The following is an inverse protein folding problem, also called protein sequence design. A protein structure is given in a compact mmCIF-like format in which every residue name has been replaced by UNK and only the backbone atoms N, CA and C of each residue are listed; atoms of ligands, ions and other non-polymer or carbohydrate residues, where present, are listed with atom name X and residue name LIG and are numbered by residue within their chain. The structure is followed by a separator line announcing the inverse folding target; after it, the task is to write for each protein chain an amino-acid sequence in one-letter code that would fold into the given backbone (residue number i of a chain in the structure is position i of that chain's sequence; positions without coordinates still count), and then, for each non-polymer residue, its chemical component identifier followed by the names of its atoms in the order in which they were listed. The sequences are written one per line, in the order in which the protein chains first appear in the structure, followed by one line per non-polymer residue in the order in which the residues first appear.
data_IF_289055085000
#
_entry.id   IF_289055085000
#
_cell.length_a   1.000
_cell.length_b   1.000
_cell.length_c   1.000
_cell.angle_alpha   90.00
_cell.angle_beta   90.00
_cell.angle_gamma   90.00
#
_symmetry.space_group_name_H-M   'P 1'
#
loop_
_entity.id
_entity.type
_entity.pdbx_description
1 polymer ?
#
# COMPACT_ATOMS: atom_id res chain seq x y z
N UNK A 1 -1.91 -9.42 -1.16
CA UNK A 1 -1.82 -8.60 -2.04
C UNK A 1 -1.24 -8.84 -3.34
N UNK A 2 -1.13 -9.07 -4.62
CA UNK A 2 -0.13 -9.55 -5.49
C UNK A 2 0.99 -8.81 -5.51
N UNK A 3 1.78 -9.37 -5.68
CA UNK A 3 3.88 -9.08 -5.58
C UNK A 3 4.27 -8.78 -6.57
N UNK A 4 3.57 -8.82 -8.17
CA UNK A 4 4.14 -8.42 -9.56
C UNK A 4 4.60 -7.30 -9.63
N UNK A 5 3.59 -6.30 -8.96
CA UNK A 5 3.56 -4.71 -9.17
C UNK A 5 4.71 -3.81 -8.32
N UNK A 6 5.27 -4.87 -7.57
CA UNK A 6 6.36 -4.34 -6.51
C UNK A 6 7.58 -5.02 -7.38
N UNK A 7 7.97 -5.49 -8.46
CA UNK A 7 8.98 -6.31 -9.68
C UNK A 7 9.49 -5.22 -9.37
N UNK A 8 9.14 -3.35 -9.85
CA UNK A 8 10.14 -2.71 -10.02
C UNK A 8 11.60 -2.29 -8.47
N UNK A 9 11.39 -2.98 -7.66
CA UNK A 9 11.85 -2.94 -6.94
C UNK A 9 12.83 -3.64 -7.04
N UNK A 10 13.23 -4.58 -7.37
CA UNK A 10 14.62 -5.49 -7.94
C UNK A 10 15.52 -4.91 -8.22
N UNK A 11 15.57 -3.48 -8.85
CA UNK A 11 16.65 -2.76 -9.46
C UNK A 11 17.55 -2.08 -7.92
N UNK A 12 17.02 -2.51 -7.03
CA UNK A 12 18.14 -2.13 -5.74
C UNK A 12 19.14 -3.19 -5.22
N UNK A 13 18.58 -4.41 -6.08
CA UNK A 13 19.87 -5.47 -6.11
C UNK A 13 20.65 -4.75 -7.37
N UNK A 14 20.58 -4.22 -8.31
CA UNK A 14 21.79 -3.97 -9.67
C UNK A 14 22.48 -2.71 -8.69
N UNK A 15 21.41 -2.05 -8.45
CA UNK A 15 21.85 -0.09 -8.08
C UNK A 15 22.77 -0.51 -6.59
N UNK A 16 21.99 -1.40 -5.60
CA UNK A 16 22.43 -0.61 -4.67
C UNK A 16 23.33 -2.42 -3.60
N UNK A 17 23.48 -3.60 -4.62
CA UNK A 17 23.82 -4.75 -3.76
C UNK A 17 22.88 -5.65 -2.70
N UNK A 18 21.31 -4.98 -2.63
CA UNK A 18 20.62 -4.98 -1.72
C UNK A 18 19.53 -6.51 -2.18
N UNK A 19 19.88 -7.57 -1.36
CA UNK A 19 18.75 -8.86 -1.84
C UNK A 19 17.85 -8.22 -1.57
N UNK A 20 16.52 -8.50 -2.43
CA UNK A 20 15.44 -8.32 -2.73
C UNK A 20 14.19 -9.48 -2.47
N UNK A 21 13.50 -9.71 -1.66
CA UNK A 21 12.81 -10.78 -1.66
C UNK A 21 11.07 -10.08 -1.48
N UNK A 22 10.83 -10.75 -2.66
CA UNK A 22 9.11 -10.47 -3.02
C UNK A 22 8.61 -11.21 -2.53
N UNK A 23 7.12 -11.50 -1.84
CA UNK A 23 6.32 -13.09 -1.34
C UNK A 23 4.98 -12.44 -1.78
N UNK A 24 3.97 -13.28 -2.34
CA UNK A 24 2.76 -13.34 -2.22
C UNK A 24 1.95 -13.76 -1.21
N UNK A 25 1.39 -12.73 -0.58
CA UNK A 25 0.57 -13.14 0.91
C UNK A 25 -0.74 -14.49 0.38
N UNK A 26 -0.72 -14.81 1.26
CA UNK A 26 -2.11 -16.51 1.49
C UNK A 26 -3.00 -15.68 1.13
N UNK A 27 -3.72 -16.11 0.12
CA UNK A 27 -5.31 -15.50 -0.37
C UNK A 27 -5.36 -15.20 -1.86
N UNK A 28 -3.63 -14.75 -2.41
CA UNK A 28 -3.46 -14.09 -3.32
C UNK A 28 -2.45 -15.02 -4.08
N UNK A 29 -2.76 -14.44 -6.10
CA UNK A 29 -1.56 -15.08 -6.98
C UNK A 29 -1.09 -15.98 -6.54
N UNK A 30 0.56 -16.13 -6.87
CA UNK A 30 0.64 -17.86 -6.80
C UNK A 30 0.61 -18.37 -5.24
N UNK A 31 0.66 -18.01 -3.89
CA UNK A 31 0.29 -18.31 -2.53
C UNK A 31 -1.54 -19.01 -3.25
N UNK A 32 -1.51 -20.09 -1.49
CA UNK A 32 -3.06 -20.89 -1.63
C UNK A 32 -3.84 -19.63 -0.94
N UNK A 33 -4.64 -20.33 -2.28
CA UNK A 33 -6.12 -19.26 -2.49
C UNK A 33 -6.95 -19.80 -1.24
N UNK A 34 -7.61 -19.30 -0.77
CA UNK A 34 -8.72 -20.31 0.41
C UNK A 34 -10.11 -19.25 0.41
N UNK A 35 -11.09 -19.62 -0.88
CA UNK A 35 -11.81 -18.83 -0.64
C UNK A 35 -13.22 -19.38 -0.23
N UNK A 36 -13.39 -20.43 0.41
CA UNK A 36 -14.10 -20.97 1.74
C UNK A 36 -13.86 -20.17 3.29
N UNK A 37 -12.83 -19.42 2.84
CA UNK A 37 -12.91 -18.37 4.32
C UNK A 37 -13.49 -17.54 4.41
N UNK A 38 -14.19 -17.19 5.56
CA UNK A 38 -14.82 -15.98 5.82
C UNK A 38 -14.09 -14.72 5.90
N UNK A 39 -14.56 -13.55 6.62
CA UNK A 39 -13.98 -11.99 6.68
C UNK A 39 -12.99 -12.31 7.94
N UNK A 40 -13.39 -12.95 9.34
CA UNK A 40 -12.99 -13.04 9.93
C UNK A 40 -11.42 -14.05 10.26
N UNK A 41 -11.46 -14.80 8.97
CA UNK A 41 -10.61 -15.13 8.60
C UNK A 41 -8.74 -14.14 8.61
N UNK A 42 -9.20 -13.14 7.95
CA UNK A 42 -8.39 -12.40 7.46
C UNK A 42 -8.03 -11.25 7.61
N UNK A 43 -7.35 -11.85 9.02
CA UNK A 43 -6.40 -10.66 10.22
C UNK A 43 -5.30 -10.23 9.51
N UNK A 44 -4.88 -9.30 10.37
CA UNK A 44 -3.76 -8.74 10.55
C UNK A 44 -2.46 -9.58 11.17
N UNK A 45 -3.25 -10.06 12.09
CA UNK A 45 -2.16 -11.20 13.34
C UNK A 45 -2.01 -12.92 11.94
N UNK A 46 -3.02 -12.83 11.36
CA UNK A 46 -2.61 -13.73 10.35
C UNK A 46 -1.44 -13.53 9.44
N UNK A 47 -1.53 -12.59 8.88
CA UNK A 47 0.04 -11.53 7.86
C UNK A 47 1.21 -12.06 8.77
N UNK A 48 1.02 -11.03 10.25
CA UNK A 48 2.32 -10.93 10.77
C UNK A 48 2.49 -12.72 10.54
N UNK A 49 2.06 -13.93 11.59
CA UNK A 49 2.27 -14.44 11.31
C UNK A 49 3.35 -15.42 10.26
N UNK A 50 2.29 -15.26 9.30
CA UNK A 50 2.76 -15.53 7.74
C UNK A 50 4.41 -15.01 7.40
N UNK A 51 4.50 -13.56 7.80
CA UNK A 51 5.66 -13.11 7.67
C UNK A 51 6.26 -13.34 8.64
N UNK A 52 6.27 -13.68 9.83
CA UNK A 52 7.51 -14.76 10.55
C UNK A 52 7.47 -15.88 10.34
N UNK A 53 7.28 -16.88 9.86
CA UNK A 53 7.39 -18.16 9.28
C UNK A 53 8.08 -17.85 7.82
N UNK A 54 7.29 -16.93 7.49
CA UNK A 54 8.52 -17.18 5.94
C UNK A 54 10.13 -16.58 5.98
N UNK A 55 10.22 -15.93 7.03
CA UNK A 55 11.62 -15.10 8.31
C UNK A 55 12.20 -16.19 8.28
N UNK A 56 11.17 -17.16 9.22
CA UNK A 56 12.19 -18.19 9.89
C UNK A 56 12.34 -19.63 8.97
N UNK A 57 11.92 -19.85 7.39
CA UNK A 57 11.90 -20.45 6.58
C UNK A 57 12.77 -20.47 5.64
N UNK A 58 13.30 -19.04 5.68
CA UNK A 58 13.97 -18.57 4.48
C UNK A 58 15.38 -18.43 5.73
N UNK A 59 15.23 -18.49 7.02
CA UNK A 59 16.43 -18.07 7.94
C UNK A 59 17.07 -16.80 7.61
N UNK A 60 16.05 -15.80 7.41
CA UNK A 60 16.79 -14.67 7.62
C UNK A 60 16.65 -14.12 9.39
N UNK A 61 17.54 -13.65 9.36
CA UNK A 61 17.91 -13.19 11.18
C UNK A 61 18.37 -11.89 11.36
N UNK A 62 18.49 -11.30 10.32
CA UNK A 62 18.28 -9.40 10.34
C UNK A 62 17.70 -8.95 8.93
N UNK A 63 16.86 -8.41 9.13
CA UNK A 63 16.81 -7.48 7.41
C UNK A 63 15.93 -6.27 7.42
N UNK A 64 15.79 -5.90 6.31
CA UNK A 64 14.85 -4.02 6.51
C UNK A 64 13.54 -4.88 5.82
N UNK A 65 12.74 -4.13 6.38
CA UNK A 65 11.41 -3.92 5.90
C UNK A 65 10.47 -3.08 5.37
N UNK A 66 10.14 -3.22 3.83
CA UNK A 66 9.47 -2.43 2.61
C UNK A 66 7.56 -2.90 2.53
N UNK A 67 7.03 -1.99 3.57
CA UNK A 67 5.27 -2.05 2.84
C UNK A 67 5.06 -1.36 1.91
N UNK A 68 4.38 -1.87 0.70
CA UNK A 68 3.66 -0.83 0.26
C UNK A 68 1.99 -0.89 0.84
N UNK A 69 0.96 0.15 0.46
CA UNK A 69 -0.16 0.43 0.48
C UNK A 69 -0.81 -0.41 2.17
N UNK A 70 -1.50 -1.50 1.71
CA UNK A 70 -1.75 -2.25 3.10
C UNK A 70 -0.69 -3.36 3.24
N UNK A 71 0.66 -3.16 2.85
CA UNK A 71 2.09 -3.93 3.10
C UNK A 71 2.38 -2.86 3.94
N UNK A 72 2.10 -1.43 4.01
CA UNK A 72 2.88 -0.31 4.89
C UNK A 72 1.92 -0.45 6.33
N UNK A 73 0.59 -0.63 6.22
CA UNK A 73 -0.13 -1.24 7.50
C UNK A 73 0.62 -2.05 8.28
N UNK A 74 0.68 -3.43 7.70
CA UNK A 74 1.21 -4.45 7.73
C UNK A 74 3.19 -4.74 8.34
N UNK A 75 3.74 -3.87 7.93
CA UNK A 75 4.76 -3.31 8.09
C UNK A 75 5.23 -2.44 9.47
N UNK A 76 4.00 -1.27 9.22
CA UNK A 76 4.07 -1.16 10.67
C UNK A 76 3.35 -1.76 12.33
N UNK A 77 2.69 -2.38 11.80
CA UNK A 77 1.73 -3.56 12.65
C UNK A 77 2.85 -4.15 13.41
N UNK A 78 4.12 -4.77 12.33
CA UNK A 78 4.91 -5.76 12.58
C UNK A 78 6.73 -4.79 13.66
N UNK A 79 6.42 -3.54 13.04
CA UNK A 79 7.29 -2.91 13.84
C UNK A 79 6.96 -2.61 15.21
N UNK A 80 5.49 -2.68 15.41
CA UNK A 80 5.33 -2.48 16.85
C UNK A 80 5.41 -3.95 17.57
N UNK A 81 5.84 -4.91 16.99
CA UNK A 81 6.67 -5.96 17.74
C UNK A 81 7.92 -5.51 18.46
N UNK A 82 8.81 -5.00 18.14
CA UNK A 82 10.33 -4.74 18.79
C UNK A 82 11.00 -5.86 18.36
N UNK A 83 11.25 -6.58 17.14
CA UNK A 83 11.89 -7.15 17.01
C UNK A 83 13.66 -6.44 16.38
N UNK A 84 14.42 -6.99 17.26
CA UNK A 84 15.96 -6.95 17.28
C UNK A 84 16.39 -7.02 15.89
N UNK A 85 15.51 -8.10 15.61
CA UNK A 85 15.89 -8.53 13.88
C UNK A 85 15.58 -7.79 12.52
N UNK A 86 14.22 -6.24 13.16
CA UNK A 86 13.94 -5.36 11.90
C UNK A 86 15.31 -4.50 12.40
N UNK A 87 15.91 -3.80 11.00
CA UNK A 87 17.03 -3.00 11.04
C UNK A 87 16.62 -1.35 10.61
N UNK A 88 15.64 -1.28 9.14
CA UNK A 88 15.11 -0.48 8.58
C UNK A 88 13.92 -0.93 8.26
N UNK A 89 13.01 0.51 9.18
CA UNK A 89 11.35 -0.10 7.59
C UNK A 89 10.75 1.13 7.20
N UNK A 90 10.43 0.67 5.44
CA UNK A 90 9.83 1.88 4.47
C UNK A 90 8.50 1.51 4.89
N UNK A 91 7.42 2.76 4.52
CA UNK A 91 6.44 2.98 4.35
C UNK A 91 5.91 3.81 3.45
N UNK A 92 5.80 2.65 2.24
CA UNK A 92 5.44 3.57 1.07
C UNK A 92 4.06 3.31 0.74
N UNK A 93 3.60 4.71 0.21
CA UNK A 93 2.13 4.98 -0.39
C UNK A 93 0.96 4.44 1.04
N UNK A 94 1.46 4.26 2.44
CA UNK A 94 1.03 3.95 3.32
C UNK A 94 -0.23 4.88 4.13
N UNK A 95 -0.79 3.91 5.11
CA UNK A 95 -2.00 4.53 5.54
C UNK A 95 -1.87 4.22 7.10
N UNK A 96 -2.29 5.25 8.59
CA UNK A 96 -2.13 4.99 9.35
C UNK A 96 -3.33 4.84 10.27
N UNK A 97 -4.56 5.59 9.75
CA UNK A 97 -6.08 4.92 9.55
C UNK A 97 -6.89 5.00 8.31
N UNK A 98 -7.85 4.18 8.40
CA UNK A 98 -8.83 3.86 7.33
C UNK A 98 -9.68 4.96 6.88
N UNK A 99 -10.06 5.98 8.56
CA UNK A 99 -11.23 6.86 8.45
C UNK A 99 -10.38 7.85 7.41
N UNK A 100 -9.06 8.18 7.99
CA UNK A 100 -8.16 9.39 7.09
C UNK A 100 -8.01 9.08 5.66
N UNK A 101 -7.99 7.36 5.20
CA UNK A 101 -7.87 7.26 3.83
C UNK A 101 -8.94 7.76 3.39
N UNK A 102 -10.16 7.46 3.81
CA UNK A 102 -11.52 7.66 3.62
C UNK A 102 -11.88 8.89 3.29
N UNK A 103 -11.59 9.92 4.04
CA UNK A 103 -11.66 11.30 3.91
C UNK A 103 -10.48 11.83 2.90
N UNK A 104 -9.34 11.20 2.42
CA UNK A 104 -8.55 11.56 1.66
C UNK A 104 -9.28 11.33 0.44
N UNK A 105 -9.48 10.00 -0.14
CA UNK A 105 -10.07 9.45 -1.19
C UNK A 105 -11.33 10.72 -1.44
N UNK A 106 -12.05 10.30 -0.66
CA UNK A 106 -13.55 11.53 -1.10
C UNK A 106 -13.12 12.86 -1.21
N UNK A 107 -11.78 13.76 -0.34
CA UNK A 107 -11.50 14.70 -0.68
C UNK A 107 -10.94 14.64 -2.45
N UNK A 108 -10.13 14.10 -2.83
CA UNK A 108 -9.75 13.74 -4.09
C UNK A 108 -10.73 13.59 -5.39
N UNK A 109 -11.60 13.16 -4.69
CA UNK A 109 -12.98 12.41 -5.83
C UNK A 109 -13.68 13.82 -6.29
N UNK A 110 -13.95 14.85 -4.92
CA UNK A 110 -14.65 16.34 -5.81
C UNK A 110 -13.20 17.13 -6.70
N UNK A 111 -12.47 16.36 -6.71
CA UNK A 111 -11.78 17.31 -8.22
C UNK A 111 -11.67 16.70 -9.12
N UNK A 112 -12.27 15.65 -9.25
CA UNK A 112 -12.88 14.77 -10.53
C UNK A 112 -13.58 15.22 -11.75
N UNK A 113 -13.27 15.58 -12.71
CA UNK A 113 -14.74 15.63 -13.61
C UNK A 113 -16.11 15.41 -13.31
N UNK A 114 -17.22 16.62 -12.86
CA UNK A 114 -18.25 16.23 -12.49
C UNK A 114 -19.15 15.30 -12.78
N UNK A 115 -19.32 14.39 -14.26
CA UNK A 115 -19.48 13.46 -14.67
C UNK A 115 -19.10 12.34 -14.33
N UNK A 116 -18.05 12.07 -13.79
CA UNK A 116 -17.32 11.36 -12.89
C UNK A 116 -17.60 11.03 -11.77
N UNK A 117 -17.55 12.30 -11.13
CA UNK A 117 -18.11 12.37 -9.50
C UNK A 117 -19.67 12.00 -9.21
N UNK A 118 -20.25 12.70 -10.43
CA UNK A 118 -21.96 12.26 -10.43
C UNK A 118 -21.99 10.70 -10.66
N UNK A 119 -21.37 9.67 -11.52
CA UNK A 119 -21.23 8.36 -11.63
C UNK A 119 -21.12 7.73 -10.14
N UNK A 120 -19.72 8.17 -10.22
CA UNK A 120 -19.24 7.34 -8.86
C UNK A 120 -20.17 7.67 -7.56
N UNK A 121 -20.76 8.78 -7.51
CA UNK A 121 -21.86 8.87 -6.08
C UNK A 121 -23.04 8.38 -6.42
N UNK A 122 -23.61 7.90 -7.41
CA UNK A 122 -24.90 7.31 -7.65
C UNK A 122 -24.39 6.06 -7.78
N UNK A 123 -23.92 5.42 -8.48
CA UNK A 123 -23.57 4.24 -7.97
C UNK A 123 -23.27 3.64 -6.84
N UNK A 124 -22.28 4.14 -6.32
CA UNK A 124 -22.04 4.07 -4.23
C UNK A 124 -23.42 3.87 -3.54
N UNK A 125 -24.45 4.89 -3.78
CA UNK A 125 -25.69 5.44 -3.30
C UNK A 125 -26.76 4.04 -3.13
N UNK A 126 -26.66 3.07 -5.15
CA UNK A 126 -27.30 2.03 -5.26
C UNK A 126 -26.91 0.84 -4.77
N UNK A 127 -25.14 0.91 -4.28
CA UNK A 127 -24.94 -0.25 -4.08
C UNK A 127 -24.32 -1.05 -5.41
N UNK A 128 -24.11 -0.21 -6.67
CA UNK A 128 -23.97 -0.90 -7.68
C UNK A 128 -22.82 -1.09 -8.38
N UNK A 129 -21.91 -1.94 -8.05
CA UNK A 129 -20.41 -1.63 -8.39
C UNK A 129 -19.58 -2.80 -9.49
N UNK A 130 -20.70 -3.21 -9.97
CA UNK A 130 -20.45 -3.88 -10.86
C UNK A 130 -20.89 -3.23 -12.24
N UNK A 131 -21.09 -2.21 -12.82
CA UNK A 131 -21.67 -2.02 -13.97
C UNK A 131 -19.94 -1.16 -14.55
N UNK A 132 -20.13 -1.41 -16.10
CA UNK A 132 -19.14 -0.51 -16.88
C UNK A 132 -18.98 0.99 -16.73
N UNK A 133 -20.17 1.19 -16.65
CA UNK A 133 -20.28 3.03 -16.26
C UNK A 133 -19.11 3.15 -15.29
N UNK A 134 -19.44 2.45 -14.01
CA UNK A 134 -19.07 2.75 -12.95
C UNK A 134 -17.81 2.57 -12.98
N UNK A 135 -17.32 0.78 -13.19
CA UNK A 135 -15.73 0.70 -13.80
C UNK A 135 -15.20 2.02 -14.81
N UNK A 136 -15.88 2.96 -15.04
CA UNK A 136 -14.95 3.18 -16.12
C UNK A 136 -14.87 4.86 -15.24
N UNK A 137 -15.48 5.10 -14.51
CA UNK A 137 -15.70 6.26 -13.81
C UNK A 137 -14.66 5.93 -12.64
N UNK A 138 -14.41 5.20 -12.08
CA UNK A 138 -13.36 4.69 -11.17
C UNK A 138 -12.31 4.37 -11.58
N UNK A 139 -12.24 4.25 -13.31
CA UNK A 139 -10.71 4.01 -13.73
C UNK A 139 -10.25 5.84 -14.09
N UNK A 140 -10.80 6.48 -14.21
CA UNK A 140 -10.45 7.81 -14.28
C UNK A 140 -10.11 8.29 -13.06
N UNK A 141 -10.37 8.33 -12.09
CA UNK A 141 -9.69 8.01 -10.40
C UNK A 141 -8.55 7.67 -10.49
N UNK A 142 -8.13 6.07 -10.74
CA UNK A 142 -6.90 5.85 -10.50
C UNK A 142 -5.89 6.27 -11.87
N UNK A 143 -6.46 6.58 -12.86
CA UNK A 143 -5.43 7.09 -13.66
C UNK A 143 -5.05 8.33 -13.57
N UNK A 144 -5.43 9.14 -12.27
CA UNK A 144 -4.81 9.86 -11.37
C UNK A 144 -4.09 9.60 -10.34
N UNK A 145 -4.55 8.67 -9.45
CA UNK A 145 -4.72 8.69 -7.80
C UNK A 145 -3.87 7.32 -7.77
N UNK A 146 -3.50 6.42 -8.88
CA UNK A 146 -3.44 5.23 -7.90
C UNK A 146 -2.33 4.82 -8.98
N UNK A 147 -2.18 5.01 -10.85
CA UNK A 147 -1.52 5.13 -11.61
C UNK A 147 -1.46 5.96 -12.82
N UNK A 148 -0.34 6.59 -12.58
CA UNK A 148 -0.31 7.86 -13.99
C UNK A 148 0.68 7.21 -15.36
N UNK A 149 1.08 6.09 -15.32
CA UNK A 149 1.41 5.42 -16.58
C UNK A 149 0.27 5.30 -17.58
N UNK A 150 0.15 5.45 -18.55
CA UNK A 150 -0.94 5.10 -19.41
C UNK A 150 -0.74 5.11 -20.66
N UNK A 151 -0.76 3.35 -21.05
CA UNK A 151 -1.27 2.60 -20.96
C UNK A 151 -0.73 1.79 -19.56
N UNK A 152 -1.71 1.30 -18.10
CA UNK A 152 -1.89 1.04 -17.30
C UNK A 152 -0.52 0.11 -17.43
N UNK A 153 0.91 -0.01 -16.76
CA UNK A 153 1.58 -1.07 -16.49
C UNK A 153 1.64 -2.27 -16.30
N UNK A 154 2.20 -3.62 -17.13
CA UNK A 154 1.88 -5.23 -17.26
C UNK A 154 2.47 -5.25 -16.12
N UNK A 155 2.73 -4.79 -14.85
CA UNK A 155 3.23 -5.09 -13.43
C UNK A 155 2.16 -4.80 -12.73
N UNK A 156 1.29 -4.09 -12.98
CA UNK A 156 0.01 -3.58 -12.51
C UNK A 156 -1.39 -4.30 -12.88
N UNK A 157 -1.18 -4.41 -14.22
CA UNK A 157 -2.06 -5.31 -14.24
C UNK A 157 -3.13 -6.15 -13.97
N UNK A 158 -2.30 -7.52 -12.81
CA UNK A 158 -3.16 -8.19 -12.56
C UNK A 158 -3.33 -7.93 -11.31
N UNK A 159 -2.76 -6.89 -10.54
CA UNK A 159 -2.88 -6.46 -9.16
C UNK A 159 -4.86 -6.13 -9.30
N UNK A 160 -4.58 -4.55 -10.06
CA UNK A 160 -5.42 -4.00 -10.96
C UNK A 160 -6.77 -4.91 -10.97
N UNK A 161 -6.81 -5.57 -11.82
CA UNK A 161 -7.76 -6.68 -12.28
C UNK A 161 -8.56 -7.31 -10.68
N UNK A 162 -7.47 -7.56 -9.85
CA UNK A 162 -7.97 -8.64 -8.64
C UNK A 162 -8.35 -7.41 -8.17
N UNK A 163 -7.21 -6.48 -7.97
CA UNK A 163 -8.26 -5.04 -7.31
C UNK A 163 -9.94 -5.13 -7.38
N UNK A 164 -10.18 -4.82 -8.59
CA UNK A 164 -11.50 -4.34 -9.34
C UNK A 164 -12.77 -5.93 -9.60
N UNK A 165 -12.15 -6.76 -9.10
CA UNK A 165 -12.71 -8.11 -9.55
C UNK A 165 -13.13 -8.60 -7.87
N UNK A 166 -12.59 -8.47 -6.65
CA UNK A 166 -12.53 -8.59 -5.28
C UNK A 166 -12.29 -7.47 -4.43
N UNK A 167 -12.43 -6.25 -4.81
CA UNK A 167 -11.78 -5.12 -3.77
C UNK A 167 -13.56 -5.88 -3.15
N UNK A 168 -13.51 -5.20 -2.23
CA UNK A 168 -15.08 -5.23 -1.69
C UNK A 168 -16.02 -4.44 -2.21
N UNK A 169 -17.83 -4.33 -2.20
CA UNK A 169 -18.08 -3.34 -3.36
C UNK A 169 -18.12 -2.12 -3.58
N UNK A 170 -17.41 -1.34 -2.50
CA UNK A 170 -16.82 0.26 -2.70
C UNK A 170 -15.13 0.52 -3.22
N UNK A 171 -15.15 0.80 -3.87
CA UNK A 171 -13.40 1.44 -4.20
C UNK A 171 -13.24 2.56 -2.90
N UNK A 172 -14.21 3.24 -2.28
CA UNK A 172 -13.62 4.53 -1.63
C UNK A 172 -14.63 4.65 -0.48
N UNK A 173 -14.87 3.34 -0.02
CA UNK A 173 -15.52 3.05 1.56
C UNK A 173 -14.53 1.81 1.85
N UNK A 174 -13.87 1.80 3.09
CA UNK A 174 -13.56 0.23 3.94
C UNK A 174 -14.74 -0.61 4.36
N UNK A 175 -14.61 -1.39 4.03
CA UNK A 175 -15.51 -2.45 4.43
C UNK A 175 -14.53 -4.04 4.99
N UNK A 176 -15.10 -4.52 5.68
CA UNK A 176 -14.54 -5.41 6.50
C UNK A 176 -14.05 -5.67 7.91
N UNK A 177 -13.17 -6.01 8.28
CA UNK A 177 -12.42 -6.11 9.43
C UNK A 177 -11.97 -5.57 9.33
N UNK A 178 -10.96 -4.37 8.62
CA UNK A 178 -9.90 -3.31 8.81
C UNK A 178 -10.82 -2.11 8.97
N UNK A 179 -11.87 -1.68 8.66
CA UNK A 179 -12.98 -0.36 8.66
C UNK A 179 -12.15 0.17 9.71
N UNK A 180 -12.25 -0.08 10.64
CA UNK A 180 -11.80 0.48 11.65
C UNK A 180 -10.75 0.30 12.58
N UNK A 181 -9.45 -0.37 11.52
CA UNK A 181 -8.04 -0.37 11.90
C UNK A 181 -7.36 1.16 12.28
N UNK A 182 -6.41 1.71 12.95
CA UNK A 182 -6.07 3.01 13.43
C UNK A 182 -5.15 2.53 14.05
N UNK A 183 -3.34 2.73 14.29
CA UNK A 183 -2.28 2.64 14.94
C UNK A 183 -2.03 4.10 15.45
N UNK A 184 -2.60 5.08 15.13
CA UNK A 184 -1.93 6.55 15.24
C UNK A 184 -1.67 6.29 16.80
N UNK A 185 -2.25 6.41 17.99
CA UNK A 185 -1.88 5.98 19.02
C UNK A 185 -0.53 5.56 19.65
N UNK A 186 -0.21 4.52 19.10
CA UNK A 186 0.72 3.58 18.67
C UNK A 186 1.95 3.54 18.09
N UNK A 187 2.09 4.92 17.21
CA UNK A 187 3.31 5.06 16.01
C UNK A 187 4.38 6.01 17.11
N UNK A 188 4.65 6.20 18.28
CA UNK A 188 5.56 6.67 19.15
C UNK A 188 6.32 5.24 19.61
N UNK A 189 5.29 4.47 19.62
CA UNK A 189 6.29 2.83 20.10
C UNK A 189 7.34 2.21 19.12
N UNK A 190 6.95 2.53 17.98
CA UNK A 190 7.76 2.21 16.68
C UNK A 190 9.45 2.96 16.82
N UNK A 191 10.50 2.25 17.30
CA UNK A 191 11.84 2.53 17.37
C UNK A 191 12.47 2.26 16.25
N UNK A 192 11.98 1.30 15.18
CA UNK A 192 13.07 1.23 14.19
C UNK A 192 12.99 2.40 13.55
N UNK A 193 14.50 2.81 12.86
CA UNK A 193 14.44 4.01 11.25
C UNK A 193 13.63 3.71 10.53
N UNK A 194 12.50 4.87 10.11
CA UNK A 194 11.70 4.27 9.33
C UNK A 194 11.84 5.54 8.18
N UNK A 195 11.36 5.70 7.10
CA UNK A 195 11.90 6.13 5.83
C UNK A 195 10.00 6.06 5.28
N UNK A 196 9.41 7.27 5.30
CA UNK A 196 7.85 7.29 4.72
C UNK A 196 8.25 8.18 3.23
N UNK A 197 7.75 7.50 2.05
CA UNK A 197 7.46 7.93 1.13
C UNK A 197 5.89 7.87 0.60
N UNK A 198 5.53 8.46 -0.52
CA UNK A 198 4.49 8.77 -1.14
C UNK A 198 4.45 9.93 -2.32
N UNK A 199 3.36 9.34 -3.21
CA UNK A 199 3.28 10.44 -4.65
C UNK A 199 2.87 11.91 -4.09
N UNK A 200 2.96 12.79 -4.66
CA UNK A 200 1.68 13.91 -4.68
C UNK A 200 0.33 13.57 -5.11
N UNK A 201 0.05 13.22 -5.83
CA UNK A 201 -1.23 12.52 -6.31
C UNK A 201 -1.81 11.42 -5.93
N UNK A 202 -1.30 10.79 -4.42
CA UNK A 202 -1.38 9.85 -4.22
C UNK A 202 -2.98 9.55 -3.23
N UNK A 203 -3.70 8.48 -3.67
CA UNK A 203 -4.99 8.34 -2.51
C UNK A 203 -4.54 8.73 -1.15
N UNK A 204 -3.17 7.85 -0.67
CA UNK A 204 -2.67 8.13 0.87
C UNK A 204 -2.19 9.53 0.54
N UNK A 205 -2.40 10.30 0.57
CA UNK A 205 -2.11 12.12 0.29
C UNK A 205 -0.97 12.34 1.58
N UNK A 206 -0.48 13.39 1.56
CA UNK A 206 0.25 14.14 2.96
C UNK A 206 -0.46 14.00 3.97
N UNK A 207 -1.94 14.57 4.28
CA UNK A 207 -2.77 13.63 5.33
C UNK A 207 -2.82 12.77 5.80
N UNK A 208 -2.53 11.72 5.40
CA UNK A 208 -3.14 10.25 5.33
C UNK A 208 -1.51 9.53 5.66
N UNK A 209 -0.58 10.16 5.74
CA UNK A 209 0.90 10.05 5.77
C UNK A 209 1.71 10.52 7.07
N UNK A 210 1.26 11.75 7.22
CA UNK A 210 1.71 12.69 8.25
C UNK A 210 1.59 12.15 9.15
N UNK A 211 0.72 11.40 10.12
CA UNK A 211 0.59 10.48 11.43
C UNK A 211 2.18 9.89 11.20
N UNK A 212 2.37 9.14 10.59
CA UNK A 212 3.60 8.65 11.02
C UNK A 212 4.45 9.57 11.14
N UNK A 213 5.15 10.81 10.23
CA UNK A 213 6.20 11.75 10.80
C UNK A 213 5.70 12.60 12.42
N UNK A 214 4.56 12.63 12.33
CA UNK A 214 4.17 12.93 13.41
C UNK A 214 4.37 12.16 14.98
N UNK A 215 4.45 10.79 14.59
CA UNK A 215 4.30 9.89 15.47
C UNK A 215 5.40 8.95 15.38
N UNK A 216 6.16 8.71 14.76
CA UNK A 216 7.33 7.57 14.46
C UNK A 216 8.69 8.97 14.37
N UNK A 217 9.42 8.61 16.12
CA UNK A 217 10.56 9.91 15.99
C UNK A 217 11.44 9.28 15.29
N UNK A 218 11.71 10.41 14.53
CA UNK A 218 13.20 10.74 13.89
C UNK A 218 12.88 10.14 12.60
N UNK A 219 11.70 9.63 11.92
CA UNK A 219 11.34 9.13 10.67
C UNK A 219 11.69 10.39 9.60
N UNK A 220 11.63 9.66 8.45
CA UNK A 220 12.19 10.58 7.58
C UNK A 220 11.05 10.48 6.03
N UNK A 221 11.03 11.59 5.27
CA UNK A 221 10.13 11.61 4.47
C UNK A 221 10.34 11.63 2.90
N UNK A 222 10.21 11.32 1.71
CA UNK A 222 10.07 11.88 0.76
C UNK A 222 8.78 11.92 0.06
N UNK A 223 8.33 12.75 -0.74
CA UNK A 223 7.22 12.78 -1.65
C UNK A 223 8.13 13.25 -3.00
N UNK A 224 7.36 12.28 -3.25
CA UNK A 224 7.66 12.34 -5.47
C UNK A 224 6.38 12.82 -5.93
N UNK A 225 6.97 14.25 -6.28
CA UNK A 225 6.56 15.31 -7.05
C UNK A 225 5.50 15.13 -8.59
N UNK A 226 5.76 13.92 -9.13
CA UNK A 226 5.55 13.57 -10.40
C UNK A 226 4.90 11.44 -10.20
N UNK A 227 4.32 11.01 -8.90
CA UNK A 227 3.80 10.36 -8.87
C UNK A 227 2.73 9.87 -7.87
N UNK A 228 2.03 9.06 -8.05
CA UNK A 228 0.76 8.81 -7.18
C UNK A 228 0.60 7.80 -6.31
N UNK A 229 0.23 6.75 -6.39
CA UNK A 229 0.21 5.53 -5.28
C UNK A 229 0.89 4.61 -5.75
N UNK A 230 2.28 4.77 -6.80
CA UNK A 230 2.82 4.13 -7.77
C UNK A 230 4.17 4.61 -7.96
N UNK A 231 4.82 5.08 -6.55
CA UNK A 231 6.23 5.75 -7.45
C UNK A 231 7.76 4.86 -7.74
N UNK A 232 7.58 3.98 -7.08
CA UNK A 232 8.25 2.51 -7.54
C UNK A 232 8.31 2.61 -9.07
N UNK A 233 6.89 2.69 -9.83
CA UNK A 233 6.73 2.43 -11.28
C UNK A 233 7.17 3.93 -12.13
N UNK A 234 6.36 5.22 -11.28
CA UNK A 234 6.24 6.42 -12.37
C UNK A 234 7.48 7.43 -11.90
N UNK A 235 7.87 6.88 -10.74
CA UNK A 235 9.64 7.63 -10.54
C UNK A 235 10.65 6.11 -10.26
N UNK A 236 10.70 5.63 -10.88
CA UNK A 236 11.20 4.16 -10.80
C UNK A 236 12.95 4.54 -10.02
N UNK A 237 14.00 5.07 -11.23
CA UNK A 237 15.07 5.29 -11.01
C UNK A 237 15.32 6.16 -9.55
N UNK A 238 14.33 7.07 -9.50
CA UNK A 238 14.67 7.88 -7.90
C UNK A 238 13.73 7.02 -6.74
N UNK A 239 13.16 6.26 -7.24
CA UNK A 239 12.40 5.48 -5.88
C UNK A 239 13.47 4.77 -5.65
N UNK A 240 14.20 3.93 -6.55
CA UNK A 240 15.21 3.05 -5.98
C UNK A 240 16.45 3.99 -5.48
N UNK A 241 16.83 5.36 -5.84
CA UNK A 241 18.14 6.14 -5.37
C UNK A 241 17.83 6.21 -3.80
N UNK A 242 16.51 6.71 -3.65
CA UNK A 242 16.05 6.87 -2.23
C UNK A 242 15.90 6.27 -1.33
N UNK A 243 15.30 4.49 -1.72
CA UNK A 243 15.23 3.82 -1.00
C UNK A 243 16.63 3.19 -0.60
N UNK A 244 17.40 2.75 -1.76
CA UNK A 244 19.19 2.32 -1.62
C UNK A 244 19.73 3.46 -0.25
N UNK A 245 19.61 4.17 -0.75
CA UNK A 245 20.45 5.49 0.45
C UNK A 245 20.33 5.28 1.48
N UNK A 246 18.80 5.33 2.13
CA UNK A 246 18.44 4.39 3.15
C UNK A 246 18.78 3.69 3.78
N UNK A 247 18.65 2.74 3.01
CA UNK A 247 19.02 1.30 3.27
C UNK A 247 20.24 0.86 3.64
N UNK A 248 21.76 2.02 3.03
CA UNK A 248 22.66 2.40 2.92
C UNK A 248 23.14 2.92 3.55
N UNK A 249 22.84 3.70 4.44
CA UNK A 249 22.86 5.01 5.70
C UNK A 249 23.11 3.98 7.06
#
# INVERSE_FOLDING_TARGET
MVANYLLPISVLVEAHGIPVILYDQIGCSDSTHLPEKGGDFWTVELFLKELENLLEKLEIKEYDLLGTSWGAMLAAEHALLHLHSLWKLILSNGLTSMKMWEDSVISLLKTMPQDVQDTIKKHEKEHNYNTPEYRAACKVFYDVHLCRIIPTPPELVEAYTHMIQQSGPSEFHSLGTLKTWNIISRLGEITTPTLVLNGKYDMTSDMVVKPFLDGIKGSKWVRFEYSSHAPMLEEREKYAEVVGEFLTE
#
